data_IF_314318360390
#
_entry.id   IF_314318360390
#
_cell.length_a   1.000
_cell.length_b   1.000
_cell.length_c   1.000
_cell.angle_alpha   90.00
_cell.angle_beta   90.00
_cell.angle_gamma   90.00
#
_symmetry.space_group_name_H-M   'P 1'
#
loop_
_entity.id
_entity.type
_entity.pdbx_description
1 polymer ?
#
# COMPACT_ATOMS: atom_id res chain seq x y z
N UNK A 1 21.41 -0.31 28.49
CA UNK A 1 20.42 -1.21 28.50
C UNK A 1 20.74 -2.00 27.65
N UNK A 2 20.40 -3.57 27.41
CA UNK A 2 20.26 -4.86 26.94
C UNK A 2 19.17 -4.89 26.22
N UNK A 3 19.17 -4.52 24.67
CA UNK A 3 17.39 -4.66 23.96
C UNK A 3 18.06 -5.97 23.66
N UNK A 4 16.67 -6.66 23.72
CA UNK A 4 16.42 -8.16 23.31
C UNK A 4 15.14 -7.78 22.40
N UNK A 5 15.23 -8.34 21.07
CA UNK A 5 13.68 -8.34 20.58
C UNK A 5 13.21 -9.60 20.94
N UNK A 6 11.39 -9.90 20.79
CA UNK A 6 11.11 -11.31 20.55
C UNK A 6 11.08 -12.15 19.71
N UNK A 7 11.60 -13.36 19.73
CA UNK A 7 11.61 -14.11 18.42
C UNK A 7 10.60 -13.84 17.86
N UNK A 8 10.38 -13.63 16.58
CA UNK A 8 9.34 -13.84 15.31
C UNK A 8 8.92 -12.04 15.51
N UNK A 9 9.36 -11.06 16.60
CA UNK A 9 9.25 -9.84 16.13
C UNK A 9 9.80 -9.27 14.35
N UNK A 10 8.74 -9.12 13.63
CA UNK A 10 8.78 -8.39 12.72
C UNK A 10 8.35 -7.00 12.09
N UNK A 11 9.35 -6.08 11.74
CA UNK A 11 9.19 -4.73 11.30
C UNK A 11 9.79 -4.07 11.02
N UNK A 12 10.28 -2.66 11.40
CA UNK A 12 11.31 -1.93 11.44
C UNK A 12 12.13 -2.08 12.42
N UNK A 13 13.44 -2.32 12.20
CA UNK A 13 14.73 -1.78 13.22
C UNK A 13 15.31 -0.92 12.80
N UNK A 14 15.92 -0.53 14.44
CA UNK A 14 16.79 1.04 14.42
C UNK A 14 18.34 0.39 14.93
N UNK A 15 19.12 0.15 13.92
CA UNK A 15 20.54 -0.21 14.78
C UNK A 15 21.68 1.14 14.59
N UNK A 16 22.41 1.04 15.77
CA UNK A 16 23.62 1.78 15.91
C UNK A 16 24.48 1.27 14.64
N UNK A 17 25.46 2.32 14.24
CA UNK A 17 26.30 2.32 12.96
C UNK A 17 27.85 1.07 13.55
N UNK A 18 27.82 0.26 13.26
CA UNK A 18 28.28 0.24 11.71
C UNK A 18 27.20 -0.88 11.49
N UNK A 19 26.00 -1.41 11.78
CA UNK A 19 25.38 -2.19 11.26
C UNK A 19 24.01 -1.23 10.67
N UNK A 20 23.78 -0.05 10.97
CA UNK A 20 22.94 0.69 9.97
C UNK A 20 22.74 0.89 8.66
N UNK A 21 24.07 0.63 8.10
CA UNK A 21 24.18 0.70 6.73
C UNK A 21 23.85 -0.71 6.13
N UNK A 22 23.94 -2.04 7.06
CA UNK A 22 23.53 -2.94 6.39
C UNK A 22 21.67 -2.93 6.33
N UNK A 23 21.46 -2.22 6.78
CA UNK A 23 19.74 -2.03 6.48
C UNK A 23 19.35 -1.72 5.34
N UNK A 24 18.59 -1.91 4.80
CA UNK A 24 17.59 -1.53 3.13
C UNK A 24 16.45 -0.86 4.15
N UNK A 25 16.57 0.27 3.35
CA UNK A 25 15.75 1.32 4.03
C UNK A 25 14.31 1.16 3.98
N UNK A 26 13.00 1.59 4.60
CA UNK A 26 12.02 0.92 4.92
C UNK A 26 11.69 -1.00 4.40
N UNK A 27 12.56 -1.43 4.89
CA UNK A 27 12.52 -2.62 4.82
C UNK A 27 12.18 -3.31 6.12
N UNK A 28 10.86 -3.98 6.56
CA UNK A 28 10.67 -5.08 7.43
C UNK A 28 11.73 -6.25 7.50
N UNK A 29 12.37 -6.40 8.94
CA UNK A 29 13.45 -7.54 9.03
C UNK A 29 12.38 -8.52 10.42
N UNK A 30 12.37 -9.57 9.84
CA UNK A 30 12.23 -10.54 11.51
C UNK A 30 13.05 -11.17 12.57
N UNK A 31 13.18 -10.86 13.52
CA UNK A 31 14.03 -11.46 14.58
C UNK A 31 13.64 -12.85 14.40
N UNK A 32 14.85 -14.35 13.77
CA UNK A 32 14.60 -15.33 14.01
C UNK A 32 14.81 -16.23 14.98
N UNK A 33 16.35 -15.98 15.49
CA UNK A 33 17.01 -16.28 16.29
C UNK A 33 17.89 -15.25 17.40
N UNK A 34 18.13 -15.69 18.82
CA UNK A 34 18.82 -15.21 19.37
C UNK A 34 19.96 -16.13 19.96
N UNK A 35 21.02 -16.09 20.05
CA UNK A 35 22.19 -16.83 20.49
C UNK A 35 23.41 -15.82 21.22
N UNK A 36 23.51 -16.51 22.13
CA UNK A 36 24.51 -16.23 22.77
C UNK A 36 26.07 -16.48 22.54
N UNK A 37 26.87 -15.26 22.50
CA UNK A 37 28.49 -15.81 21.79
C UNK A 37 29.34 -17.42 22.64
N UNK A 38 28.85 -17.39 24.17
CA UNK A 38 29.25 -18.55 24.45
C UNK A 38 28.94 -20.32 23.55
N UNK A 39 27.44 -20.16 23.00
CA UNK A 39 26.71 -20.86 21.94
C UNK A 39 27.35 -21.22 21.18
N UNK A 40 27.89 -19.75 20.33
CA UNK A 40 28.81 -19.83 19.08
C UNK A 40 30.00 -20.33 19.01
N UNK A 41 30.92 -20.19 19.98
CA UNK A 41 31.80 -20.58 21.02
C UNK A 41 31.43 -22.37 21.00
N UNK A 42 30.61 -22.73 21.32
CA UNK A 42 30.92 -24.23 22.06
C UNK A 42 30.56 -24.54 20.28
N UNK A 43 30.02 -24.13 19.58
CA UNK A 43 29.92 -24.92 17.91
C UNK A 43 30.77 -24.52 17.61
N UNK A 44 32.36 -24.26 18.15
CA UNK A 44 33.47 -24.56 17.31
C UNK A 44 33.91 -23.10 16.46
N UNK A 45 32.80 -22.04 16.49
CA UNK A 45 32.71 -21.01 15.41
C UNK A 45 34.07 -19.96 16.81
N UNK A 46 34.53 -18.89 15.80
CA UNK A 46 35.12 -17.71 16.81
C UNK A 46 33.77 -16.74 16.58
N UNK A 47 33.14 -16.15 17.37
CA UNK A 47 32.18 -15.00 17.57
C UNK A 47 32.91 -14.19 16.74
N UNK A 48 33.57 -13.06 17.05
CA UNK A 48 34.73 -12.12 16.85
C UNK A 48 34.62 -12.30 15.50
N UNK A 49 35.25 -13.53 15.18
CA UNK A 49 36.03 -13.18 13.34
C UNK A 49 34.62 -13.44 12.51
N UNK A 50 33.76 -13.85 12.98
CA UNK A 50 32.15 -13.90 12.30
C UNK A 50 31.34 -12.86 12.39
N UNK A 51 30.97 -12.15 13.46
CA UNK A 51 29.92 -11.12 13.78
C UNK A 51 30.57 -9.73 13.54
N UNK A 52 31.99 -9.16 14.36
CA UNK A 52 32.49 -8.36 14.78
C UNK A 52 33.88 -7.93 13.60
N UNK A 53 34.67 -9.03 13.20
CA UNK A 53 35.51 -8.61 12.23
C UNK A 53 35.57 -8.14 11.27
N UNK A 54 34.05 -9.02 10.06
CA UNK A 54 34.41 -8.70 8.64
C UNK A 54 33.91 -7.41 8.23
N UNK A 55 34.60 -7.18 6.96
CA UNK A 55 33.85 -5.88 6.89
C UNK A 55 32.67 -5.80 6.50
N UNK A 56 31.87 -5.11 6.62
CA UNK A 56 32.46 -3.44 6.88
C UNK A 56 32.11 -3.07 8.17
N UNK A 57 31.99 -3.71 9.06
CA UNK A 57 31.39 -3.65 10.47
C UNK A 57 33.48 -3.42 11.08
N UNK A 58 34.35 -3.80 10.94
CA UNK A 58 35.35 -3.68 11.52
C UNK A 58 35.69 -3.06 12.91
N UNK A 59 34.74 -4.15 14.12
CA UNK A 59 34.71 -3.52 15.44
C UNK A 59 36.56 -4.29 15.68
N UNK A 60 36.18 -3.71 16.57
CA UNK A 60 37.51 -4.31 17.84
C UNK A 60 37.72 -5.65 18.70
N UNK A 61 38.34 -5.92 18.54
CA UNK A 61 38.59 -7.18 19.63
C UNK A 61 38.46 -6.69 21.28
N UNK A 62 38.61 -5.25 21.52
CA UNK A 62 38.44 -4.71 22.60
C UNK A 62 37.34 -4.84 23.40
N UNK A 63 36.20 -4.34 22.12
CA UNK A 63 34.80 -4.49 21.90
C UNK A 63 33.95 -5.78 22.01
N UNK A 64 34.29 -6.47 21.61
CA UNK A 64 34.12 -7.86 21.57
C UNK A 64 33.83 -7.89 23.42
N UNK A 65 35.53 -8.49 23.61
CA UNK A 65 35.37 -8.64 24.83
C UNK A 65 34.67 -8.17 26.43
N UNK A 66 34.33 -6.60 25.83
CA UNK A 66 33.42 -5.88 26.78
C UNK A 66 31.93 -6.65 26.28
N UNK A 67 31.58 -6.95 25.20
CA UNK A 67 30.42 -7.67 25.23
C UNK A 67 30.13 -8.67 25.65
N UNK A 68 31.40 -9.82 25.56
CA UNK A 68 31.26 -11.28 26.06
C UNK A 68 30.96 -10.38 27.90
N UNK A 69 31.78 -9.81 28.65
CA UNK A 69 31.56 -9.49 29.54
C UNK A 69 30.05 -9.67 30.21
N UNK A 70 29.77 -8.52 29.00
CA UNK A 70 27.76 -7.69 29.37
C UNK A 70 26.96 -9.07 29.37
N UNK A 71 27.35 -10.18 28.68
CA UNK A 71 26.75 -11.43 28.05
C UNK A 71 26.11 -11.18 27.29
N UNK A 72 26.29 -10.42 26.12
CA UNK A 72 25.78 -10.21 25.18
C UNK A 72 25.16 -11.21 23.85
N UNK A 73 24.15 -11.16 23.17
CA UNK A 73 23.27 -11.81 22.63
C UNK A 73 23.73 -11.60 21.06
N UNK A 74 23.97 -12.63 20.26
CA UNK A 74 24.25 -12.63 18.56
C UNK A 74 21.90 -12.52 18.39
N UNK A 75 21.86 -11.52 17.60
CA UNK A 75 20.49 -11.28 17.03
C UNK A 75 20.81 -11.60 15.56
N UNK A 76 19.97 -12.45 15.08
CA UNK A 76 19.80 -12.82 13.55
C UNK A 76 18.59 -12.51 12.88
N UNK A 77 18.61 -11.32 11.86
CA UNK A 77 17.48 -10.51 11.21
C UNK A 77 17.51 -11.05 10.44
N UNK A 78 15.98 -11.36 9.36
CA UNK A 78 16.07 -11.91 8.34
C UNK A 78 15.24 -10.92 7.88
N UNK A 79 14.93 -10.24 6.49
CA UNK A 79 14.18 -9.71 6.04
C UNK A 79 13.45 -10.47 4.74
N UNK A 80 12.17 -9.87 4.40
CA UNK A 80 11.53 -10.45 3.09
C UNK A 80 11.93 -11.34 2.47
N UNK A 81 13.08 -10.26 1.94
CA UNK A 81 13.77 -10.42 0.22
C UNK A 81 14.83 -11.60 0.90
N UNK A 82 15.43 -12.39 2.09
CA UNK A 82 16.16 -13.64 2.36
C UNK A 82 17.16 -12.94 2.66
N UNK A 83 17.30 -11.96 3.19
CA UNK A 83 18.52 -11.01 3.47
C UNK A 83 18.70 -11.23 5.21
N UNK A 84 20.14 -12.05 5.18
CA UNK A 84 20.95 -12.36 6.47
C UNK A 84 21.43 -11.42 7.16
N UNK A 85 21.26 -10.56 8.62
CA UNK A 85 22.12 -9.69 8.96
C UNK A 85 22.15 -10.26 10.82
N UNK A 86 23.32 -10.45 11.03
CA UNK A 86 23.32 -11.01 12.34
C UNK A 86 24.05 -9.72 13.15
N UNK A 87 23.53 -9.07 14.25
CA UNK A 87 23.77 -8.16 15.03
C UNK A 87 24.04 -8.26 17.00
N UNK A 88 24.80 -7.68 17.31
CA UNK A 88 25.04 -7.57 18.82
C UNK A 88 23.83 -7.07 19.30
N UNK A 89 23.32 -7.70 20.42
CA UNK A 89 21.65 -6.79 20.77
C UNK A 89 22.64 -5.27 21.39
N UNK A 90 23.92 -5.11 21.82
CA UNK A 90 24.47 -3.96 21.97
C UNK A 90 24.33 -2.85 20.69
N UNK A 91 24.10 -3.34 19.88
CA UNK A 91 23.64 -2.44 18.63
C UNK A 91 22.39 -2.13 18.09
N UNK A 92 21.05 -2.61 18.94
CA UNK A 92 19.91 -2.51 19.06
C UNK A 92 19.51 -1.34 19.23
N UNK A 93 18.99 0.10 19.05
CA UNK A 93 19.11 0.93 19.36
C UNK A 93 17.12 0.85 19.65
N UNK A 94 16.65 0.37 18.68
CA UNK A 94 15.10 0.19 18.88
C UNK A 94 14.58 -1.28 17.91
N UNK A 95 13.44 -1.71 18.21
CA UNK A 95 13.11 -2.96 17.51
C UNK A 95 11.41 -2.80 17.40
N UNK A 96 10.88 -3.44 16.07
CA UNK A 96 9.40 -3.18 16.29
C UNK A 96 8.21 -3.61 17.27
N UNK A 97 7.69 -2.29 17.85
CA UNK A 97 6.60 -3.32 18.75
C UNK A 97 5.99 -3.56 17.86
N UNK A 98 4.75 -5.33 18.10
CA UNK A 98 4.25 -6.08 17.54
C UNK A 98 2.46 -5.36 17.07
N UNK A 99 3.09 -4.03 17.28
CA UNK A 99 1.15 -2.79 17.28
C UNK A 99 1.58 -2.66 15.89
N UNK A 100 2.19 -2.67 14.27
CA UNK A 100 2.65 -1.72 13.25
C UNK A 100 1.43 -2.54 12.85
N UNK A 101 0.36 -1.62 11.70
CA UNK A 101 -0.55 -2.25 11.02
C UNK A 101 0.14 -2.23 9.50
N UNK A 102 0.51 -3.17 8.88
CA UNK A 102 1.36 -3.43 7.47
C UNK A 102 0.36 -2.64 6.35
N UNK A 103 1.01 -1.53 5.49
CA UNK A 103 0.69 -1.05 4.78
C UNK A 103 1.31 -1.75 3.10
N UNK A 104 0.40 -1.79 2.30
CA UNK A 104 0.85 -2.27 0.58
C UNK A 104 0.44 -1.49 -0.27
N UNK A 105 1.07 -1.36 -1.18
CA UNK A 105 0.70 -0.65 -2.40
C UNK A 105 0.26 -1.37 -3.31
N UNK A 106 -0.83 -1.33 -3.75
CA UNK A 106 -1.83 -2.22 -4.60
C UNK A 106 -2.17 -1.02 -5.74
N UNK A 107 -2.58 -1.96 -7.06
CA UNK A 107 -2.91 -1.07 -8.01
C UNK A 107 -3.99 -1.57 -9.12
N UNK A 108 -4.99 -1.22 -9.04
CA UNK A 108 -6.08 -1.78 -9.15
C UNK A 108 -6.08 -0.80 -11.04
N UNK A 109 -6.11 -1.93 -11.82
CA UNK A 109 -6.09 -1.63 -13.18
C UNK A 109 -7.84 -2.10 -13.79
N UNK A 110 -7.88 -0.97 -14.57
CA UNK A 110 -9.39 -1.38 -15.35
C UNK A 110 -9.53 -1.37 -16.91
N UNK A 111 -9.96 -2.73 -17.08
CA UNK A 111 -9.92 -2.92 -18.97
C UNK A 111 -10.99 -2.63 -19.48
N UNK A 112 -10.74 -1.39 -20.39
CA UNK A 112 -11.84 -1.01 -21.57
C UNK A 112 -12.22 -1.38 -22.68
N UNK A 113 -11.21 -2.40 -23.23
CA UNK A 113 -11.32 -2.72 -24.14
C UNK A 113 -11.20 -2.07 -25.43
N UNK A 114 -11.62 -2.06 -26.83
CA UNK A 114 -11.54 -1.52 -28.11
C UNK A 114 -11.88 0.02 -27.92
N UNK A 115 -11.69 1.17 -27.68
CA UNK A 115 -11.93 2.44 -27.46
C UNK A 115 -11.20 2.92 -28.60
N UNK A 116 -12.13 4.21 -29.28
CA UNK A 116 -11.61 5.25 -30.51
C UNK A 116 -10.46 5.93 -29.72
N UNK A 117 -9.20 5.75 -30.10
CA UNK A 117 -7.81 7.15 -29.67
C UNK A 117 -8.65 8.71 -29.44
N UNK A 118 -9.26 8.88 -30.72
CA UNK A 118 -9.73 10.28 -30.27
C UNK A 118 -10.86 10.20 -29.24
N UNK A 119 -11.33 9.44 -28.44
CA UNK A 119 -12.12 9.08 -27.37
C UNK A 119 -11.24 9.97 -25.96
N UNK A 120 -11.85 11.22 -25.37
CA UNK A 120 -11.20 11.58 -23.69
C UNK A 120 -11.74 11.33 -23.14
N UNK A 121 -10.55 10.23 -22.61
CA UNK A 121 -11.23 9.69 -20.79
C UNK A 121 -10.60 10.38 -19.83
N UNK A 122 -10.71 11.76 -19.52
CA UNK A 122 -9.97 12.79 -18.77
C UNK A 122 -11.35 12.53 -17.58
N UNK A 123 -12.82 12.61 -18.67
CA UNK A 123 -13.91 12.56 -17.55
C UNK A 123 -13.68 11.32 -16.40
N UNK A 124 -13.79 10.50 -17.24
CA UNK A 124 -13.63 8.65 -16.44
C UNK A 124 -12.73 8.48 -15.30
N UNK A 125 -11.71 8.83 -16.04
CA UNK A 125 -10.22 8.93 -14.84
C UNK A 125 -10.37 9.96 -13.81
N UNK A 126 -11.05 10.98 -13.53
CA UNK A 126 -11.90 11.85 -12.74
C UNK A 126 -12.66 11.71 -11.62
N UNK A 127 -13.82 10.72 -12.42
CA UNK A 127 -14.71 9.79 -11.59
C UNK A 127 -14.04 8.50 -11.17
N UNK A 128 -13.51 7.71 -11.58
CA UNK A 128 -12.80 6.99 -10.94
C UNK A 128 -12.03 7.46 -9.62
N UNK A 129 -11.05 8.83 -9.66
CA UNK A 129 -10.65 9.09 -8.58
C UNK A 129 -11.19 9.65 -7.49
N UNK A 130 -12.60 9.95 -7.68
CA UNK A 130 -13.59 10.49 -7.15
C UNK A 130 -14.19 9.61 -5.88
N UNK A 131 -14.35 8.19 -6.61
CA UNK A 131 -14.87 7.06 -6.24
C UNK A 131 -13.94 6.55 -5.55
N UNK A 132 -13.14 6.38 -5.63
CA UNK A 132 -11.82 5.37 -5.19
C UNK A 132 -11.70 6.52 -3.41
N UNK A 133 -11.62 7.51 -3.54
CA UNK A 133 -11.57 8.62 -2.85
C UNK A 133 -12.82 8.35 -2.03
N UNK A 134 -13.72 8.59 -2.37
CA UNK A 134 -14.98 8.35 -1.14
C UNK A 134 -15.00 6.66 -0.77
N UNK A 135 -14.53 5.81 -1.15
CA UNK A 135 -14.81 4.33 -0.50
C UNK A 135 -13.52 4.10 0.21
N UNK A 136 -12.22 4.91 -0.02
CA UNK A 136 -10.97 4.47 0.81
C UNK A 136 -10.35 5.77 1.33
N UNK A 137 -10.91 6.71 1.02
CA UNK A 137 -10.33 8.08 2.01
C UNK A 137 -8.77 8.63 1.13
N UNK A 138 -8.46 7.93 0.16
CA UNK A 138 -7.02 7.90 -0.21
C UNK A 138 -7.04 9.44 -1.30
N UNK A 139 -6.31 10.41 -0.60
CA UNK A 139 -6.57 11.26 -0.63
C UNK A 139 -5.97 11.99 -2.35
N UNK A 140 -5.62 10.99 -3.01
CA UNK A 140 -5.30 11.79 -4.87
C UNK A 140 -4.64 10.14 -5.32
N UNK A 141 -5.58 9.76 -5.59
CA UNK A 141 -5.41 8.34 -6.40
C UNK A 141 -4.59 8.45 -7.66
N UNK A 142 -3.50 7.58 -7.99
CA UNK A 142 -3.34 8.01 -9.53
C UNK A 142 -3.83 7.23 -10.40
N UNK A 143 -4.63 7.50 -11.51
CA UNK A 143 -4.95 6.40 -12.24
C UNK A 143 -4.32 6.72 -13.56
N UNK A 144 -3.26 6.24 -13.79
CA UNK A 144 -2.43 5.36 -14.74
C UNK A 144 -3.36 4.95 -16.27
N UNK A 145 -3.41 5.35 -17.67
CA UNK A 145 -3.59 4.84 -18.48
C UNK A 145 -2.38 4.21 -19.21
N UNK A 146 -2.52 2.76 -19.06
CA UNK A 146 -1.85 2.22 -19.91
C UNK A 146 -2.55 1.52 -21.68
N UNK A 147 -2.15 1.67 -22.46
CA UNK A 147 -2.31 0.86 -23.58
C UNK A 147 -1.85 -0.09 -23.48
N UNK A 148 -2.68 -1.44 -23.80
CA UNK A 148 -2.08 -2.62 -24.02
C UNK A 148 -1.94 -3.64 -24.95
N UNK A 149 -2.67 -2.43 -26.08
CA UNK A 149 -2.56 -3.30 -27.37
C UNK A 149 -1.66 -2.19 -28.69
N UNK A 150 -1.17 -2.97 -29.97
CA UNK A 150 -1.43 -2.08 -30.68
C UNK A 150 -2.55 -1.12 -31.71
N UNK A 151 -2.49 -0.50 -32.19
CA UNK A 151 -3.21 0.99 -32.84
C UNK A 151 -3.82 -0.13 -34.27
N UNK A 152 -5.25 -0.62 -33.98
CA UNK A 152 -5.31 -1.59 -34.96
C UNK A 152 -6.72 -0.70 -35.85
N UNK A 153 -6.61 -0.61 -37.24
CA UNK A 153 -7.65 0.53 -37.98
C UNK A 153 -8.37 -0.30 -38.26
N UNK A 154 -9.79 -0.38 -37.49
CA UNK A 154 -10.95 -0.56 -37.94
C UNK A 154 -12.06 -0.23 -39.16
N UNK A 155 -13.06 -1.10 -39.62
CA UNK A 155 -13.42 -0.31 -40.37
C UNK A 155 -14.88 0.33 -39.83
N UNK A 156 -15.28 1.30 -40.50
CA UNK A 156 -16.52 2.16 -39.96
C UNK A 156 -17.23 1.72 -39.68
N UNK A 157 -18.18 0.56 -40.29
CA UNK A 157 -19.15 -0.46 -40.06
C UNK A 157 -18.65 -0.87 -38.96
N UNK A 158 -17.18 -1.37 -38.55
CA UNK A 158 -17.18 -2.12 -36.75
C UNK A 158 -16.99 -1.00 -36.05
N UNK A 159 -17.29 0.26 -36.15
CA UNK A 159 -16.34 1.37 -35.08
C UNK A 159 -18.06 1.74 -34.78
N UNK A 160 -19.62 1.84 -35.81
CA UNK A 160 -20.24 2.20 -35.76
C UNK A 160 -21.44 1.28 -34.92
N UNK A 161 -20.71 -0.01 -34.86
CA UNK A 161 -21.43 -1.03 -34.58
C UNK A 161 -21.10 -1.05 -33.05
N UNK A 162 -19.86 -0.73 -32.16
CA UNK A 162 -18.93 -1.06 -31.47
C UNK A 162 -19.92 0.02 -30.34
N UNK A 163 -19.84 1.77 -31.38
CA UNK A 163 -20.47 2.77 -30.35
C UNK A 163 -21.85 2.58 -30.49
N UNK A 164 -22.55 2.06 -31.24
CA UNK A 164 -24.39 1.04 -30.77
C UNK A 164 -24.13 0.71 -29.60
N UNK A 165 -23.29 -0.25 -29.35
CA UNK A 165 -23.20 -1.24 -28.65
C UNK A 165 -22.95 -0.75 -27.14
N UNK A 166 -22.02 0.15 -27.47
CA UNK A 166 -21.56 1.11 -26.29
C UNK A 166 -22.71 2.20 -25.70
N UNK A 167 -23.43 3.01 -26.62
CA UNK A 167 -24.68 3.59 -25.90
C UNK A 167 -25.86 2.81 -25.48
N UNK A 168 -26.14 1.81 -25.95
CA UNK A 168 -26.86 0.47 -25.40
C UNK A 168 -26.65 0.36 -24.31
N UNK A 169 -24.98 -0.65 -23.71
CA UNK A 169 -24.59 -0.65 -22.80
C UNK A 169 -24.79 0.62 -21.69
N UNK A 170 -24.58 1.71 -22.10
CA UNK A 170 -25.11 3.19 -21.13
C UNK A 170 -26.66 3.17 -20.82
N UNK A 171 -27.39 2.90 -21.88
CA UNK A 171 -28.59 3.18 -21.28
C UNK A 171 -29.03 2.10 -20.66
N UNK A 172 -28.92 0.70 -20.81
CA UNK A 172 -28.89 -0.78 -19.74
C UNK A 172 -28.46 -0.66 -18.53
N UNK A 173 -26.97 0.21 -18.56
CA UNK A 173 -26.79 0.23 -16.98
C UNK A 173 -27.45 0.87 -16.16
N UNK A 174 -27.63 -0.28 -15.16
CA UNK A 174 -28.00 0.00 -13.78
C UNK A 174 -27.14 0.20 -12.60
N UNK A 175 -26.18 1.33 -12.95
CA UNK A 175 -25.03 1.56 -12.36
C UNK A 175 -25.45 2.61 -11.65
N UNK A 176 -25.03 2.61 -10.24
CA UNK A 176 -25.10 3.85 -9.12
C UNK A 176 -25.37 5.07 -9.60
N UNK A 177 -25.09 5.68 -10.78
CA UNK A 177 -24.78 6.55 -11.63
C UNK A 177 -26.29 6.99 -12.31
N UNK A 178 -26.52 6.20 -12.85
CA UNK A 178 -27.84 5.63 -13.59
C UNK A 178 -29.14 5.66 -12.37
N UNK A 179 -29.04 5.03 -11.10
CA UNK A 179 -29.91 5.17 -10.24
C UNK A 179 -30.20 6.80 -9.53
N UNK A 180 -28.63 7.25 -9.24
CA UNK A 180 -28.57 8.49 -8.97
C UNK A 180 -29.50 9.61 -9.61
N UNK A 181 -29.20 9.26 -11.23
CA UNK A 181 -29.88 10.29 -12.15
C UNK A 181 -31.57 9.80 -12.35
N UNK A 182 -32.42 8.86 -11.50
CA UNK A 182 -33.48 8.40 -11.76
C UNK A 182 -34.11 9.50 -10.69
N UNK A 183 -33.01 9.13 -9.14
CA UNK A 183 -33.79 9.72 -8.11
C UNK A 183 -33.92 11.12 -8.16
N UNK A 184 -32.73 11.24 -8.77
CA UNK A 184 -32.31 12.97 -8.97
C UNK A 184 -33.89 13.42 -9.52
N UNK A 185 -33.94 13.07 -10.83
CA UNK A 185 -35.42 13.20 -11.49
C UNK A 185 -36.94 13.44 -10.63
N UNK A 186 -36.70 12.12 -10.00
CA UNK A 186 -37.85 12.33 -9.11
C UNK A 186 -37.90 12.88 -8.08
N UNK A 187 -36.74 13.63 -7.39
CA UNK A 187 -36.61 14.81 -6.31
C UNK A 187 -37.37 16.20 -7.23
N UNK A 188 -36.62 16.02 -8.29
CA UNK A 188 -37.03 17.49 -8.96
C UNK A 188 -38.49 17.36 -9.45
N UNK A 189 -39.16 16.47 -9.57
CA UNK A 189 -40.35 16.19 -10.08
C UNK A 189 -41.56 16.52 -8.80
N UNK A 190 -41.12 15.87 -7.98
CA UNK A 190 -41.90 15.95 -6.28
C UNK A 190 -41.45 17.50 -5.55
N UNK A 191 -40.69 18.14 -6.34
CA UNK A 191 -40.41 19.44 -5.58
C UNK A 191 -41.71 20.52 -6.89
N UNK A 192 -41.42 20.35 -7.48
CA UNK A 192 -42.12 20.73 -8.56
C UNK A 192 -43.70 20.37 -8.19
N UNK A 193 -43.93 19.38 -8.00
CA UNK A 193 -45.59 19.06 -7.35
C UNK A 193 -45.54 20.14 -6.44
N UNK A 194 -44.86 19.74 -5.09
CA UNK A 194 -45.29 20.64 -4.05
C UNK A 194 -45.52 22.14 -4.11
N UNK A 195 -44.24 22.65 -5.04
CA UNK A 195 -44.14 23.64 -5.19
C UNK A 195 -45.89 24.07 -5.66
N UNK A 196 -46.36 23.45 -7.03
CA UNK A 196 -48.08 23.87 -7.46
C UNK A 196 -48.92 23.76 -6.35
N UNK A 197 -48.70 22.70 -5.77
CA UNK A 197 -49.72 22.27 -4.41
C UNK A 197 -49.19 23.54 -3.53
N UNK A 198 -48.61 23.87 -3.02
CA UNK A 198 -48.27 24.97 -1.83
C UNK A 198 -48.56 26.19 -3.25
N UNK A 199 -48.87 26.71 -4.10
CA UNK A 199 -49.56 27.53 -4.88
C UNK A 199 -50.76 27.61 -4.97
N UNK A 200 -51.42 26.17 -5.53
CA UNK A 200 -52.96 26.26 -5.02
C UNK A 200 -53.28 26.31 -3.84
N UNK A 201 -52.83 25.75 -2.36
CA UNK A 201 -53.40 26.37 -1.42
C UNK A 201 -52.99 27.32 -1.00
N UNK A 202 -52.28 28.30 -1.30
CA UNK A 202 -52.12 29.99 -1.11
C UNK A 202 -53.65 30.48 -1.92
N UNK A 203 -53.84 29.83 -3.15
CA UNK A 203 -54.81 30.60 -3.94
C UNK A 203 -56.00 30.01 -3.68
N UNK A 204 -56.66 28.94 -2.88
CA UNK A 204 -57.74 28.49 -2.59
C UNK A 204 -57.93 28.46 -0.60
N UNK A 205 -56.92 28.91 0.06
CA UNK A 205 -57.26 29.44 1.30
C UNK A 205 -58.40 30.79 1.56
N UNK A 206 -59.38 30.72 1.67
CA UNK A 206 -60.23 31.68 2.28
C UNK A 206 -59.93 32.20 3.44
N UNK A 207 -59.50 33.39 3.66
CA UNK A 207 -59.62 34.31 4.90
C UNK A 207 -60.60 33.51 6.35
#
# INVERSE_FOLDING_TARGET
MLILPSIGAKGIYELAVPFQAQLAVNTPYTCVAIRKTEDVQAEGVDPYAEYYQPAPFNIGESKYIEDVRKGVCIISLVSDKGQWLHVPSTYILKFPNLNGVNYTNVIIGVSLGAIPDTLNLSAVKTELAAVVTNMLGVASPEVKEVAVSETAVLSNATHDSLEASRQLNIINSSTSNAKYLVEKARADALAIQNALLKQWIKDHQTP
#
